data_IF_120752342488
#
_entry.id   IF_120752342488
#
_cell.length_a   1.000
_cell.length_b   1.000
_cell.length_c   1.000
_cell.angle_alpha   90.00
_cell.angle_beta   90.00
_cell.angle_gamma   90.00
#
_symmetry.space_group_name_H-M   'P 1'
#
loop_
_entity.id
_entity.type
_entity.pdbx_description
1 polymer ?
#
# COMPACT_ATOMS: atom_id res chain seq x y z
N UNK A 1 -1.11 -16.26 4.59
CA UNK A 1 -1.22 -15.01 5.45
C UNK A 1 0.33 -14.71 5.86
N UNK A 2 0.91 -13.49 5.05
CA UNK A 2 2.42 -12.97 5.36
C UNK A 2 2.20 -13.11 6.63
N UNK A 3 3.69 -13.34 6.89
CA UNK A 3 4.09 -13.28 8.49
C UNK A 3 4.89 -12.23 8.92
N UNK A 4 4.86 -11.02 9.58
CA UNK A 4 5.60 -10.19 10.23
C UNK A 4 6.96 -10.01 9.78
N UNK A 5 7.41 -11.37 10.31
CA UNK A 5 9.12 -12.01 10.60
C UNK A 5 9.62 -11.59 9.12
N UNK A 6 8.71 -12.73 7.76
CA UNK A 6 9.27 -12.84 6.69
C UNK A 6 9.41 -11.64 6.00
N UNK A 7 8.54 -10.70 6.79
CA UNK A 7 7.96 -9.36 5.86
C UNK A 7 9.75 -8.59 6.24
N UNK A 8 9.94 -8.38 7.24
CA UNK A 8 11.41 -7.92 8.34
C UNK A 8 12.54 -8.66 7.53
N UNK A 9 12.41 -9.48 7.73
CA UNK A 9 13.56 -10.21 6.72
C UNK A 9 13.86 -9.62 5.66
N UNK A 10 13.17 -9.31 4.73
CA UNK A 10 13.46 -9.23 3.24
C UNK A 10 14.32 -7.38 3.58
N UNK A 11 14.71 -6.67 4.93
CA UNK A 11 15.31 -5.59 4.90
C UNK A 11 15.79 -5.46 6.02
N UNK A 12 16.34 -6.66 7.15
CA UNK A 12 17.24 -6.67 8.03
C UNK A 12 17.98 -8.15 7.83
N UNK A 13 19.12 -8.18 8.14
CA UNK A 13 19.54 -9.74 8.33
C UNK A 13 19.54 -10.32 9.67
N UNK A 14 19.77 -9.62 10.69
CA UNK A 14 19.14 -9.94 11.99
C UNK A 14 17.81 -9.85 12.80
N UNK A 15 17.25 -10.90 12.17
CA UNK A 15 15.48 -11.48 12.88
C UNK A 15 15.73 -10.80 14.03
N UNK A 16 14.26 -10.03 14.01
CA UNK A 16 13.59 -9.82 15.14
C UNK A 16 12.65 -10.92 15.86
N UNK A 17 12.34 -10.81 17.17
CA UNK A 17 11.58 -11.76 17.82
C UNK A 17 10.30 -11.56 17.03
N UNK A 18 9.20 -12.77 16.79
CA UNK A 18 7.84 -12.61 16.98
C UNK A 18 7.37 -11.82 17.79
N UNK A 19 7.62 -12.87 19.04
CA UNK A 19 7.11 -12.00 20.51
C UNK A 19 7.02 -10.53 20.02
N UNK A 20 7.92 -10.17 20.12
CA UNK A 20 8.49 -8.58 20.40
C UNK A 20 7.92 -7.73 18.68
N UNK A 21 7.87 -8.62 17.67
CA UNK A 21 6.94 -7.99 16.71
C UNK A 21 5.64 -7.99 17.45
N UNK A 22 5.11 -8.78 17.62
CA UNK A 22 3.53 -9.31 18.04
C UNK A 22 3.20 -7.96 19.21
N UNK A 23 4.00 -7.97 20.08
CA UNK A 23 4.13 -6.58 21.40
C UNK A 23 4.11 -4.96 20.60
N UNK A 24 4.71 -5.40 19.54
CA UNK A 24 4.90 -3.64 19.05
C UNK A 24 3.48 -3.37 17.64
N UNK A 25 3.23 -4.49 17.26
CA UNK A 25 2.07 -4.64 16.17
C UNK A 25 0.97 -4.67 16.72
N UNK A 26 0.42 -5.17 17.48
CA UNK A 26 -0.69 -5.72 18.72
C UNK A 26 -1.24 -6.85 17.88
N UNK A 27 -2.72 -7.62 17.94
CA UNK A 27 -3.16 -8.93 17.61
C UNK A 27 -3.83 -8.09 16.22
N UNK A 28 -4.04 -9.36 15.27
CA UNK A 28 -4.51 -9.22 14.22
C UNK A 28 -5.87 -8.91 13.78
N UNK A 29 -6.23 -7.69 13.42
CA UNK A 29 -7.34 -7.80 13.06
C UNK A 29 -8.15 -7.39 11.60
N UNK A 30 -9.41 -8.43 11.46
CA UNK A 30 -10.27 -8.76 10.35
C UNK A 30 -10.93 -7.20 9.39
N UNK A 31 -10.62 -7.03 8.96
CA UNK A 31 -11.61 -6.37 7.88
C UNK A 31 -12.31 -6.66 6.97
N UNK A 32 -13.61 -6.30 6.10
CA UNK A 32 -14.22 -6.77 5.33
C UNK A 32 -13.88 -5.83 4.34
N UNK A 33 -14.49 -6.51 3.08
CA UNK A 33 -14.61 -6.01 1.68
C UNK A 33 -15.16 -4.81 1.72
N UNK A 34 -14.31 -3.59 1.10
CA UNK A 34 -15.28 -2.75 0.90
C UNK A 34 -15.19 -1.79 2.11
N UNK A 35 -14.71 -2.61 3.41
CA UNK A 35 -14.75 -1.17 4.75
C UNK A 35 -12.86 -0.44 4.36
N UNK A 36 -13.22 0.29 5.33
CA UNK A 36 -12.03 1.75 5.06
C UNK A 36 -10.83 1.56 6.74
N UNK A 37 -10.12 1.81 6.05
CA UNK A 37 -8.76 1.45 7.34
C UNK A 37 -8.91 3.32 7.47
N UNK A 38 -8.93 4.27 6.52
CA UNK A 38 -8.61 5.37 6.92
C UNK A 38 -9.57 5.82 5.59
N UNK A 39 -9.94 6.95 6.24
CA UNK A 39 -10.78 8.37 5.74
C UNK A 39 -10.45 9.65 5.62
N UNK A 40 -10.70 10.24 4.42
CA UNK A 40 -10.53 12.02 4.49
C UNK A 40 -11.05 12.68 5.91
N UNK A 41 -10.05 13.11 6.77
CA UNK A 41 -11.00 14.09 7.74
C UNK A 41 -10.51 12.98 8.64
N UNK A 42 -9.94 12.20 8.81
CA UNK A 42 -9.85 10.30 10.02
C UNK A 42 -8.63 10.75 10.63
N UNK A 43 -8.09 10.45 11.45
CA UNK A 43 -6.42 10.28 11.93
C UNK A 43 -5.63 9.42 10.83
N UNK A 44 -4.57 9.70 10.82
CA UNK A 44 -3.44 9.17 10.01
C UNK A 44 -2.11 9.06 10.99
N UNK A 45 -2.13 8.59 12.44
CA UNK A 45 -1.53 8.27 13.19
C UNK A 45 -0.97 6.68 13.39
N UNK A 46 -1.01 6.01 12.82
CA UNK A 46 -0.55 4.38 12.42
C UNK A 46 -0.19 4.17 11.55
N UNK A 47 0.16 2.55 11.38
CA UNK A 47 0.54 2.24 10.32
C UNK A 47 0.05 0.89 9.97
N UNK A 48 -0.58 -0.07 9.09
CA UNK A 48 -0.85 -1.36 8.80
C UNK A 48 -0.07 -1.99 8.32
N UNK A 49 0.47 -3.08 8.83
CA UNK A 49 0.63 -4.22 8.13
C UNK A 49 -0.21 -5.29 7.77
N UNK A 50 0.01 -5.74 6.48
CA UNK A 50 -1.20 -6.40 5.89
C UNK A 50 -0.98 -7.92 5.80
N UNK A 51 -1.62 -8.80 6.79
CA UNK A 51 -1.20 -9.89 6.67
C UNK A 51 -2.11 -10.84 5.99
N UNK A 52 -3.02 -9.94 5.01
CA UNK A 52 -4.15 -10.92 3.97
C UNK A 52 -4.64 -9.62 3.33
N UNK A 53 -4.89 -9.68 2.18
CA UNK A 53 -5.78 -8.95 1.26
C UNK A 53 -5.18 -7.87 0.26
N UNK A 54 -5.70 -7.42 0.21
CA UNK A 54 -5.10 -6.24 -0.86
C UNK A 54 -6.59 -5.08 -0.46
N UNK A 55 -5.34 -3.69 -0.42
CA UNK A 55 -5.52 -2.48 -0.52
C UNK A 55 -5.66 -1.52 -1.71
N UNK A 56 -6.60 -0.76 -1.69
CA UNK A 56 -6.67 0.56 -2.69
C UNK A 56 -6.28 1.91 -1.98
N UNK A 57 -5.25 2.78 -2.42
CA UNK A 57 -5.13 4.36 -1.97
C UNK A 57 -5.81 4.85 -2.70
N UNK A 58 -6.61 5.89 -2.62
CA UNK A 58 -7.27 6.93 -3.38
C UNK A 58 -7.43 8.00 -3.06
N UNK A 59 -8.12 9.20 -3.84
CA UNK A 59 -8.43 10.57 -3.46
C UNK A 59 -9.68 10.55 -4.10
N UNK A 60 -10.83 11.65 -3.84
CA UNK A 60 -11.54 12.18 -4.71
C UNK A 60 -11.32 13.62 -5.44
N UNK A 61 -11.17 13.73 -6.82
CA UNK A 61 -10.56 14.96 -7.11
C UNK A 61 -11.95 15.87 -7.25
N UNK A 62 -11.30 17.34 -7.59
CA UNK A 62 -12.45 18.31 -7.82
C UNK A 62 -13.53 18.22 -8.68
N UNK A 63 -13.25 17.31 -9.28
CA UNK A 63 -15.19 16.53 -10.40
C UNK A 63 -15.20 15.64 -9.90
N UNK A 64 -15.14 14.66 -9.10
CA UNK A 64 -16.07 14.20 -7.83
C UNK A 64 -15.42 12.49 -8.53
N UNK A 65 -14.31 12.64 -9.38
CA UNK A 65 -13.78 11.51 -9.42
C UNK A 65 -12.90 10.87 -8.98
N UNK A 66 -13.04 9.45 -8.58
CA UNK A 66 -11.86 8.64 -7.88
C UNK A 66 -10.77 8.90 -8.63
N UNK A 67 -9.44 8.97 -7.96
CA UNK A 67 -8.21 8.48 -8.96
C UNK A 67 -7.75 7.29 -7.57
N UNK A 68 -7.46 6.48 -8.37
CA UNK A 68 -6.33 5.74 -7.19
C UNK A 68 -4.44 5.84 -7.48
N UNK A 69 -4.21 6.30 -5.91
CA UNK A 69 -2.87 6.29 -6.16
C UNK A 69 -1.54 5.34 -5.74
N UNK A 70 -2.26 4.43 -5.01
CA UNK A 70 -1.30 3.03 -5.31
C UNK A 70 -2.58 1.92 -4.50
N UNK A 71 -2.24 0.62 -4.82
CA UNK A 71 -2.17 -1.26 -4.40
C UNK A 71 -1.23 -1.24 -3.24
N UNK A 72 -1.98 -1.55 -2.14
CA UNK A 72 -0.59 -2.34 -1.20
C UNK A 72 -1.43 -4.16 -1.15
N UNK A 73 -0.76 -4.90 -0.66
CA UNK A 73 -0.81 -6.66 -1.02
C UNK A 73 -0.60 -6.72 0.33
N UNK A 74 -0.95 -8.05 1.01
CA UNK A 74 -0.10 -9.02 1.59
C UNK A 74 1.45 -8.83 1.68
N UNK A 75 2.09 -8.84 2.60
CA UNK A 75 3.31 -8.35 3.19
C UNK A 75 3.48 -7.07 2.79
N UNK A 76 2.90 -5.84 2.71
CA UNK A 76 3.08 -4.51 2.52
C UNK A 76 2.56 -3.30 4.09
N UNK A 77 3.18 -2.66 4.42
CA UNK A 77 2.53 -1.69 4.93
C UNK A 77 1.77 -0.43 4.22
N UNK A 78 0.79 0.08 4.75
CA UNK A 78 -0.23 0.54 4.43
C UNK A 78 -0.54 1.84 5.46
N UNK A 79 -0.95 3.12 4.67
CA UNK A 79 -1.75 4.15 5.55
C UNK A 79 -1.80 5.18 4.65
N UNK A 80 -2.42 6.43 5.56
CA UNK A 80 -2.15 7.61 4.38
C UNK A 80 -0.56 8.15 5.00
N UNK A 81 0.19 7.59 4.24
CA UNK A 81 2.05 8.12 4.31
C UNK A 81 1.77 8.86 4.34
N UNK A 82 1.23 10.18 3.64
CA UNK A 82 1.41 11.70 3.73
C UNK A 82 1.17 12.35 4.97
N UNK A 83 -0.06 11.96 5.25
CA UNK A 83 -0.52 12.52 6.15
C UNK A 83 -0.15 12.04 7.58
N UNK A 84 0.36 10.51 7.96
CA UNK A 84 1.29 10.15 8.86
C UNK A 84 2.63 10.89 9.12
N UNK A 85 3.35 10.94 8.07
CA UNK A 85 4.73 11.85 8.30
C UNK A 85 4.43 13.42 8.61
N UNK A 86 3.53 13.68 8.05
CA UNK A 86 2.85 15.27 8.68
C UNK A 86 2.50 15.63 9.24
N UNK A 87 2.04 14.48 10.19
CA UNK A 87 0.93 14.75 11.45
C UNK A 87 -0.50 15.38 11.07
N UNK A 88 -0.93 15.60 10.24
CA UNK A 88 -2.33 15.92 10.00
C UNK A 88 -3.24 15.15 10.02
N UNK A 89 -4.70 15.59 9.51
CA UNK A 89 -5.41 14.80 9.62
C UNK A 89 -5.69 14.04 7.76
N UNK A 90 -6.21 12.76 7.94
CA UNK A 90 -5.50 12.37 6.92
C UNK A 90 -6.63 12.57 5.03
N UNK A 91 -5.90 12.58 3.84
CA UNK A 91 -6.63 13.26 2.79
C UNK A 91 -7.15 12.14 1.52
N UNK A 92 -6.36 11.24 2.19
CA UNK A 92 -6.69 9.63 1.07
C UNK A 92 -7.48 9.01 1.74
N UNK A 93 -8.32 8.04 0.98
CA UNK A 93 -8.83 6.91 1.46
C UNK A 93 -8.38 5.81 1.30
N UNK A 94 -8.13 4.95 2.42
CA UNK A 94 -7.20 3.49 2.24
C UNK A 94 -8.12 2.75 2.76
N UNK A 95 -8.77 1.81 0.95
CA UNK A 95 -10.21 0.81 1.31
C UNK A 95 -9.64 -0.45 0.90
N UNK A 96 -10.19 -1.89 1.98
CA UNK A 96 -9.74 -2.88 1.62
C UNK A 96 -10.39 -3.44 0.42
N UNK A 97 -10.16 -4.33 -0.54
CA UNK A 97 -11.18 -4.64 -2.07
C UNK A 97 -11.63 -5.70 -2.07
N UNK A 98 -10.92 -6.65 -0.89
CA UNK A 98 -11.12 -8.32 -0.43
C UNK A 98 -11.29 -8.19 1.15
N UNK A 99 -11.77 -9.15 1.68
CA UNK A 99 -12.01 -9.45 3.00
C UNK A 99 -10.31 -9.85 3.46
N UNK A 100 -10.03 -8.67 4.61
CA UNK A 100 -8.53 -8.72 4.92
C UNK A 100 -8.33 -8.89 6.06
N UNK A 101 -6.77 -8.54 6.96
CA UNK A 101 -6.51 -9.68 7.88
C UNK A 101 -5.38 -8.27 7.89
N UNK A 102 -5.14 -7.38 8.79
CA UNK A 102 -3.59 -6.45 9.23
C UNK A 102 -3.88 -6.45 10.78
N UNK A 103 -2.46 -5.51 10.73
CA UNK A 103 -2.57 -5.69 12.24
C UNK A 103 -1.65 -3.84 12.40
N UNK A 104 -2.09 -3.00 13.07
CA UNK A 104 -1.91 -1.82 13.31
C UNK A 104 -0.88 -1.64 14.45
N UNK A 105 0.24 -0.66 14.02
CA UNK A 105 0.77 -0.20 14.95
C UNK A 105 0.87 1.72 15.17
N UNK A 106 0.33 1.94 16.25
CA UNK A 106 0.31 3.46 16.71
C UNK A 106 1.82 4.45 16.02
N UNK A 107 1.74 5.84 15.77
CA UNK A 107 3.21 6.63 15.08
C UNK A 107 3.84 6.35 16.81
N UNK A 108 3.29 6.43 17.87
CA UNK A 108 4.02 6.91 18.94
C UNK A 108 4.58 5.47 19.03
N UNK A 109 4.08 4.41 19.03
CA UNK A 109 4.45 2.98 19.31
C UNK A 109 5.69 2.93 18.21
N UNK A 110 5.65 3.14 17.36
CA UNK A 110 6.55 3.13 16.67
C UNK A 110 7.54 3.72 17.06
N UNK A 111 7.54 5.14 16.81
CA UNK A 111 8.44 5.69 17.64
C UNK A 111 9.39 5.09 18.71
N UNK A 112 8.62 5.20 20.23
CA UNK A 112 9.12 4.43 21.00
C UNK A 112 9.72 2.84 20.75
N UNK A 113 9.53 2.18 19.72
CA UNK A 113 10.29 1.16 18.94
C UNK A 113 11.42 1.42 18.17
N UNK A 114 11.66 2.29 17.48
CA UNK A 114 12.66 3.14 16.98
C UNK A 114 13.79 3.38 17.93
N UNK A 115 13.43 4.33 19.23
CA UNK A 115 14.15 4.32 20.17
C UNK A 115 14.71 2.97 20.80
N UNK A 116 14.36 2.24 20.95
CA UNK A 116 14.44 0.80 21.83
C UNK A 116 15.36 -0.13 21.10
N UNK A 117 15.03 -0.30 20.28
CA UNK A 117 15.61 -1.15 19.19
C UNK A 117 16.33 -0.19 17.70
N UNK A 118 17.54 -0.60 17.31
CA UNK A 118 18.04 -0.27 16.23
C UNK A 118 17.95 -1.00 15.45
N UNK A 119 17.12 -2.08 15.44
CA UNK A 119 17.53 -3.17 13.96
C UNK A 119 15.79 -2.72 13.67
N UNK A 120 15.02 -2.69 14.51
CA UNK A 120 13.83 -1.66 14.06
C UNK A 120 14.12 -0.51 12.95
N UNK A 121 14.63 0.78 13.66
CA UNK A 121 15.31 1.82 13.17
C UNK A 121 15.88 1.34 11.57
N UNK A 122 16.84 0.78 11.47
CA UNK A 122 17.19 0.41 10.21
C UNK A 122 16.57 -0.63 9.50
N UNK A 123 15.48 -1.09 9.70
CA UNK A 123 14.31 -1.75 8.94
C UNK A 123 13.11 -0.40 8.57
N UNK A 124 13.07 0.70 9.50
CA UNK A 124 12.16 1.64 9.01
C UNK A 124 13.05 2.28 8.06
N UNK A 125 14.32 2.28 8.36
CA UNK A 125 15.08 3.48 7.57
C UNK A 125 14.75 2.83 5.71
N UNK A 126 15.32 1.30 5.66
CA UNK A 126 15.13 0.75 4.60
C UNK A 126 13.98 0.46 3.92
N UNK A 127 12.78 0.58 4.69
CA UNK A 127 11.69 0.08 3.76
C UNK A 127 11.73 1.35 3.48
N UNK A 128 11.67 2.72 4.14
CA UNK A 128 11.08 4.18 3.85
C UNK A 128 11.99 4.57 2.35
N UNK A 129 13.37 4.11 2.26
CA UNK A 129 14.52 4.22 0.88
C UNK A 129 13.78 3.23 0.01
N UNK A 130 13.21 1.82 0.23
CA UNK A 130 12.58 1.56 -0.95
C UNK A 130 11.39 1.81 -1.38
N UNK A 131 10.63 2.45 -0.20
CA UNK A 131 9.09 2.99 -0.45
C UNK A 131 9.14 4.36 -1.45
N UNK A 132 10.52 5.02 -1.31
CA UNK A 132 10.87 6.09 -2.22
C UNK A 132 11.13 6.07 -3.46
N UNK A 133 12.04 4.56 -3.79
CA UNK A 133 12.09 4.16 -4.84
C UNK A 133 11.07 3.72 -6.22
N UNK A 134 10.19 3.09 -5.58
CA UNK A 134 8.77 2.63 -5.82
C UNK A 134 7.94 3.78 -6.25
N UNK A 135 7.81 4.81 -5.44
CA UNK A 135 7.03 6.25 -5.81
C UNK A 135 8.02 7.45 -6.68
N UNK A 136 9.33 7.14 -6.88
CA UNK A 136 10.00 7.65 -7.91
C UNK A 136 9.62 6.81 -9.65
N UNK A 137 10.07 5.66 -9.90
CA UNK A 137 10.07 4.78 -10.87
C UNK A 137 8.07 4.92 -11.42
N UNK A 138 7.50 4.91 -10.25
CA UNK A 138 5.83 5.33 -10.49
C UNK A 138 5.63 6.54 -11.24
N UNK A 139 6.61 7.48 -10.46
CA UNK A 139 6.26 8.97 -11.05
C UNK A 139 6.91 9.33 -12.59
N UNK A 140 8.08 8.70 -12.82
CA UNK A 140 8.77 8.30 -14.01
C UNK A 140 7.75 7.64 -15.30
N UNK A 141 7.54 6.01 -14.66
CA UNK A 141 6.17 5.50 -15.54
C UNK A 141 5.21 6.46 -15.87
N UNK A 142 4.83 7.53 -15.12
CA UNK A 142 3.33 8.57 -15.67
C UNK A 142 3.88 9.29 -16.35
N UNK A 143 5.30 10.30 -16.32
CA UNK A 143 5.96 11.09 -17.34
C UNK A 143 6.09 10.20 -18.42
N UNK A 144 6.54 9.47 -18.34
CA UNK A 144 7.65 8.84 -20.09
C UNK A 144 6.64 7.75 -20.87
N UNK A 145 5.60 7.04 -19.97
CA UNK A 145 5.30 6.15 -20.43
C UNK A 145 3.64 6.45 -21.12
N UNK A 146 3.48 5.56 -22.21
CA UNK A 146 2.25 5.73 -22.62
C UNK A 146 1.13 4.45 -21.53
N UNK A 147 0.10 4.43 -22.12
CA UNK A 147 -1.23 3.83 -21.11
C UNK A 147 -0.36 2.30 -21.33
N UNK A 148 -0.30 2.07 -22.66
CA UNK A 148 -0.31 0.70 -23.18
C UNK A 148 1.22 -0.28 -22.55
N UNK A 149 2.08 0.49 -22.29
CA UNK A 149 3.50 0.55 -21.79
C UNK A 149 3.06 0.31 -20.00
N UNK A 150 2.05 1.18 -19.48
CA UNK A 150 2.18 1.20 -18.36
C UNK A 150 0.82 0.11 -17.76
N UNK A 151 0.14 -0.21 -18.66
CA UNK A 151 -0.45 -1.33 -18.49
C UNK A 151 0.54 -2.92 -18.34
N UNK A 152 1.11 -3.14 -19.57
CA UNK A 152 2.05 -4.47 -20.00
C UNK A 152 3.20 -4.28 -18.79
N UNK A 153 3.55 -3.63 -18.34
CA UNK A 153 4.67 -3.32 -16.68
C UNK A 153 4.01 -3.80 -15.63
N UNK A 154 1.90 -3.59 -15.40
CA UNK A 154 1.71 -4.36 -14.52
C UNK A 154 1.43 -5.65 -14.65
N UNK A 155 1.82 -6.08 -15.81
CA UNK A 155 1.32 -7.74 -16.03
C UNK A 155 2.46 -8.73 -16.09
N UNK A 156 3.24 -7.69 -16.02
CA UNK A 156 4.74 -8.39 -15.19
C UNK A 156 4.54 -8.69 -14.01
N UNK A 157 3.51 -8.11 -13.34
CA UNK A 157 4.14 -8.36 -11.72
C UNK A 157 2.80 -9.32 -11.58
N UNK A 158 3.31 -10.78 -11.02
CA UNK A 158 2.91 -11.33 -10.42
C UNK A 158 1.58 -11.46 -9.93
N UNK A 159 -0.14 -11.89 -10.26
CA UNK A 159 -1.31 -11.64 -9.18
C UNK A 159 -1.68 -10.63 -9.08
N UNK A 160 -1.00 -9.24 -9.91
CA UNK A 160 -1.55 -7.98 -9.79
C UNK A 160 -2.57 -7.78 -10.03
N UNK A 161 -2.55 -8.36 -11.61
CA UNK A 161 -4.16 -7.86 -11.95
C UNK A 161 -5.54 -8.79 -11.99
N UNK A 162 -5.09 -10.10 -11.10
CA UNK A 162 -6.29 -10.93 -10.81
C UNK A 162 -6.86 -10.00 -9.45
N UNK A 163 -6.31 -9.80 -8.59
CA UNK A 163 -6.96 -9.37 -7.67
C UNK A 163 -7.61 -7.52 -7.64
N UNK A 164 -7.33 -6.86 -8.67
CA UNK A 164 -7.95 -5.45 -9.05
C UNK A 164 -8.73 -5.49 -9.75
N UNK A 165 -9.91 -4.89 -9.81
CA UNK A 165 -10.98 -4.34 -10.78
C UNK A 165 -10.59 -3.54 -11.69
N UNK A 166 -10.92 -3.83 -12.99
CA UNK A 166 -10.43 -2.70 -14.11
C UNK A 166 -10.80 -2.02 -13.87
N UNK A 167 -11.94 -1.58 -13.00
CA UNK A 167 -12.15 -0.19 -12.84
C UNK A 167 -10.97 0.80 -12.08
N UNK A 168 -10.49 -0.02 -10.87
CA UNK A 168 -9.87 0.29 -9.86
C UNK A 168 -7.99 0.34 -10.64
N UNK A 169 -7.94 -0.22 -11.55
CA UNK A 169 -6.53 -0.75 -12.34
C UNK A 169 -6.48 0.60 -13.46
N UNK A 170 -7.74 1.35 -14.30
CA UNK A 170 -7.91 2.01 -15.19
C UNK A 170 -7.50 3.51 -14.35
N UNK A 171 -8.27 3.68 -13.69
CA UNK A 171 -7.96 5.19 -12.90
C UNK A 171 -6.13 4.93 -12.41
N UNK A 172 -5.85 3.40 -11.67
CA UNK A 172 -4.47 3.73 -11.79
C UNK A 172 -3.48 4.04 -12.65
N UNK A 173 -3.16 3.49 -13.96
CA UNK A 173 -2.95 3.99 -15.02
C UNK A 173 -3.15 5.02 -15.47
N UNK A 174 -4.29 5.67 -15.25
CA UNK A 174 -4.34 7.17 -15.58
C UNK A 174 -5.36 6.99 -16.96
N UNK A 175 -6.30 6.11 -17.03
CA UNK A 175 -6.72 6.37 -18.37
C UNK A 175 -8.45 5.75 -17.85
N UNK A 176 -9.24 5.95 -19.09
CA UNK A 176 -10.88 5.55 -18.28
C UNK A 176 -10.92 4.43 -18.60
N UNK A 177 -12.06 3.55 -17.89
CA UNK A 177 -12.31 2.27 -18.10
C UNK A 177 -12.16 1.62 -19.47
N UNK A 178 -12.84 2.05 -20.67
CA UNK A 178 -13.26 1.77 -21.42
C UNK A 178 -11.94 2.03 -22.22
N UNK A 179 -10.92 3.09 -22.56
CA UNK A 179 -9.67 2.84 -22.94
C UNK A 179 -8.93 1.29 -22.50
N UNK A 180 -8.88 1.61 -21.08
CA UNK A 180 -8.22 0.16 -20.88
C UNK A 180 -8.75 -1.19 -21.08
N UNK A 181 -10.03 -1.14 -21.46
CA UNK A 181 -10.72 -2.07 -22.20
C UNK A 181 -10.16 -2.54 -23.54
N UNK A 182 -10.22 -1.54 -24.42
CA UNK A 182 -9.71 -1.14 -25.44
C UNK A 182 -8.33 -1.58 -25.50
N UNK A 183 -7.14 -0.85 -24.62
CA UNK A 183 -5.88 -1.79 -24.49
C UNK A 183 -5.69 -3.18 -24.47
N UNK A 184 -6.74 -3.74 -23.45
CA UNK A 184 -6.71 -4.97 -23.52
C UNK A 184 -6.97 -5.70 -24.18
N UNK A 185 -7.84 -5.29 -25.38
CA UNK A 185 -8.25 -6.18 -26.77
C UNK A 185 -7.08 -6.06 -27.61
N UNK A 186 -6.90 -5.42 -27.81
CA UNK A 186 -5.45 -5.59 -28.66
C UNK A 186 -4.39 -6.17 -28.31
N UNK A 187 -4.11 -6.46 -27.20
CA UNK A 187 -2.80 -7.32 -26.40
C UNK A 187 -3.49 -8.77 -26.38
N UNK A 188 -5.01 -9.10 -26.22
CA UNK A 188 -5.12 -10.51 -26.22
C UNK A 188 -5.29 -11.18 -27.91
N UNK A 189 -4.20 -10.70 -29.06
CA UNK A 189 -4.10 -11.50 -30.25
C UNK A 189 -2.99 -12.40 -29.93
#
# INVERSE_FOLDING_TARGET
MEKLETFFDQYITDRIDQHELTLIFGESKPMKAKSFLVKPGGPSSFLAFIEKGTFRVYLINSKGVEVTIWFSFAGMMISDMLSFYKGTLANFYVEAIEDSIVRIISKSNLEKAYQRNVRLRTFGQRYAENALMKVMERMLELQTLDAEKRYLNLMKQPGFLEKIPLKYLASFIGVTYTSLSRIRRNLII
#
